data_IF_263461702332
#
_entry.id   IF_263461702332
#
_cell.length_a   1.000
_cell.length_b   1.000
_cell.length_c   1.000
_cell.angle_alpha   90.00
_cell.angle_beta   90.00
_cell.angle_gamma   90.00
#
_symmetry.space_group_name_H-M   'P 1'
#
loop_
_entity.id
_entity.type
_entity.pdbx_description
1 polymer ?
#
# COMPACT_ATOMS: atom_id res chain seq x y z
N UNK A 1 26.38 -8.36 -5.75
CA UNK A 1 25.63 -8.05 -4.85
C UNK A 1 26.29 -8.78 -3.28
N UNK A 2 26.86 -7.39 -2.50
CA UNK A 2 27.67 -8.09 -1.58
C UNK A 2 26.42 -8.52 -0.03
N UNK A 3 26.53 -9.78 0.20
CA UNK A 3 25.56 -9.99 1.61
C UNK A 3 25.86 -8.91 2.92
N UNK A 4 24.69 -8.58 3.57
CA UNK A 4 25.09 -7.61 4.52
C UNK A 4 26.01 -8.34 5.64
N UNK A 5 26.50 -7.88 6.76
CA UNK A 5 27.30 -8.05 7.16
C UNK A 5 26.70 -8.47 8.52
N UNK A 6 25.64 -8.49 8.98
CA UNK A 6 24.60 -9.51 10.15
C UNK A 6 24.66 -10.66 9.19
N UNK A 7 24.46 -10.70 7.88
CA UNK A 7 23.86 -12.55 6.63
C UNK A 7 25.09 -12.74 7.17
N UNK A 8 26.46 -12.74 7.21
CA UNK A 8 27.82 -12.87 7.32
C UNK A 8 28.08 -13.57 8.72
N UNK A 9 27.97 -13.02 9.69
CA UNK A 9 28.17 -13.22 11.15
C UNK A 9 27.30 -14.55 11.57
N UNK A 10 25.79 -14.72 10.90
CA UNK A 10 24.87 -14.74 11.10
C UNK A 10 25.39 -16.87 10.34
N UNK A 11 25.63 -16.57 9.30
CA UNK A 11 26.21 -17.66 8.49
C UNK A 11 27.71 -18.54 9.11
N UNK A 12 28.48 -17.67 9.24
CA UNK A 12 29.52 -17.47 10.53
C UNK A 12 29.08 -18.31 11.67
N UNK A 13 28.08 -17.96 12.73
CA UNK A 13 27.39 -18.63 13.67
C UNK A 13 27.18 -20.59 13.81
N UNK A 14 26.58 -20.21 12.45
CA UNK A 14 26.02 -21.62 11.51
C UNK A 14 27.11 -22.47 11.77
N UNK A 15 28.01 -21.82 10.51
CA UNK A 15 29.42 -22.79 10.83
C UNK A 15 30.02 -23.21 12.06
N UNK A 16 30.01 -22.53 13.15
CA UNK A 16 30.41 -22.83 14.55
C UNK A 16 29.94 -23.70 15.32
N UNK A 17 28.33 -24.22 14.69
CA UNK A 17 28.07 -25.32 15.57
C UNK A 17 26.84 -23.92 16.61
N UNK A 18 26.97 -22.89 16.40
CA UNK A 18 25.70 -21.89 17.68
C UNK A 18 24.41 -22.00 17.32
N UNK A 19 23.43 -21.47 17.74
CA UNK A 19 22.24 -21.68 17.92
C UNK A 19 21.56 -20.73 16.55
N UNK A 20 21.50 -20.68 16.05
CA UNK A 20 20.33 -19.84 14.80
C UNK A 20 19.72 -18.83 15.04
N UNK A 21 20.01 -17.67 15.10
CA UNK A 21 19.37 -16.35 15.80
C UNK A 21 17.82 -16.46 15.07
N UNK A 22 17.95 -16.73 13.67
CA UNK A 22 16.71 -17.03 13.27
C UNK A 22 15.34 -17.73 13.82
N UNK A 23 15.79 -18.93 14.53
CA UNK A 23 15.09 -19.57 15.27
C UNK A 23 14.66 -18.80 16.46
N UNK A 24 15.10 -18.01 17.13
CA UNK A 24 14.63 -17.13 18.37
C UNK A 24 13.90 -16.28 17.62
N UNK A 25 13.68 -15.26 16.38
CA UNK A 25 13.31 -14.17 15.83
C UNK A 25 11.20 -14.77 16.95
N UNK A 26 10.48 -13.43 16.85
CA UNK A 26 9.48 -13.39 17.10
C UNK A 26 8.82 -13.70 16.30
N UNK A 27 7.27 -14.12 16.35
CA UNK A 27 6.04 -14.02 14.84
C UNK A 27 6.01 -12.66 14.57
N UNK A 28 6.32 -11.97 15.34
CA UNK A 28 6.19 -9.85 14.98
C UNK A 28 7.32 -9.74 14.06
N UNK A 29 8.81 -10.28 13.99
CA UNK A 29 9.34 -9.82 12.96
C UNK A 29 9.15 -10.18 11.58
N UNK A 30 8.08 -10.53 11.00
CA UNK A 30 7.88 -10.58 9.82
C UNK A 30 6.19 -10.08 9.25
N UNK A 31 5.73 -9.76 10.49
CA UNK A 31 4.34 -9.30 10.55
C UNK A 31 4.54 -7.56 10.33
N UNK A 32 3.54 -6.85 9.60
CA UNK A 32 3.85 -5.67 9.41
C UNK A 32 3.00 -5.09 10.32
N UNK A 33 3.95 -4.69 11.46
CA UNK A 33 3.16 -3.95 12.74
C UNK A 33 2.82 -2.45 12.65
N UNK A 34 2.66 -2.18 11.44
CA UNK A 34 2.35 -0.33 11.10
C UNK A 34 0.90 -0.59 11.53
N UNK A 35 0.34 0.73 12.38
CA UNK A 35 -1.25 1.15 12.35
C UNK A 35 -1.60 1.10 11.07
N UNK A 36 -2.88 0.57 10.34
CA UNK A 36 -3.88 0.90 8.87
C UNK A 36 -3.86 2.41 9.13
N UNK A 37 -3.24 3.24 8.15
CA UNK A 37 -3.27 4.76 8.18
C UNK A 37 -4.45 4.93 6.72
N UNK A 38 -5.22 5.77 7.61
CA UNK A 38 -5.86 6.25 5.90
C UNK A 38 -5.72 7.18 5.34
N UNK A 39 -6.03 7.38 4.02
CA UNK A 39 -4.60 7.89 2.87
C UNK A 39 -5.05 9.32 3.07
N UNK A 40 -4.00 10.22 2.88
CA UNK A 40 -3.57 11.71 2.98
C UNK A 40 -4.52 12.60 1.83
N UNK A 41 -5.27 13.61 1.98
CA UNK A 41 -5.70 14.67 1.18
C UNK A 41 -5.02 14.23 0.19
N UNK A 42 -4.05 14.49 -0.15
CA UNK A 42 -2.58 14.77 -1.43
C UNK A 42 -2.98 13.49 -2.23
N UNK A 43 -3.05 11.95 -1.47
CA UNK A 43 -3.41 10.69 -1.80
C UNK A 43 -4.95 10.70 -2.16
N UNK A 44 -5.79 11.14 -1.90
CA UNK A 44 -7.51 11.28 -2.56
C UNK A 44 -7.07 11.98 -3.50
N UNK A 45 -7.13 13.30 -3.57
CA UNK A 45 -7.37 14.08 -4.99
C UNK A 45 -7.04 13.50 -6.05
N UNK A 46 -5.36 12.80 -5.65
CA UNK A 46 -4.62 12.40 -7.00
C UNK A 46 -4.82 10.60 -6.80
N UNK A 47 -6.18 10.58 -6.82
CA UNK A 47 -6.65 9.16 -6.66
C UNK A 47 -7.78 8.60 -7.46
N UNK A 48 -7.24 8.47 -8.93
CA UNK A 48 -8.37 8.26 -10.07
C UNK A 48 -9.26 6.88 -9.78
N UNK A 49 -10.00 6.79 -8.86
CA UNK A 49 -10.72 5.69 -8.68
C UNK A 49 -11.50 4.93 -9.70
N UNK A 50 -12.00 6.16 -10.76
CA UNK A 50 -13.44 5.84 -11.50
C UNK A 50 -12.81 6.97 -12.77
N UNK A 51 -12.29 5.76 -14.23
CA UNK A 51 -11.28 6.71 -15.06
C UNK A 51 -12.66 6.61 -16.28
N UNK A 52 -13.15 7.94 -15.60
CA UNK A 52 -13.96 8.76 -16.97
C UNK A 52 -13.57 8.97 -18.34
N UNK A 53 -13.66 8.29 -19.54
CA UNK A 53 -13.48 9.41 -20.41
C UNK A 53 -13.53 10.47 -20.30
N UNK A 54 -12.50 11.35 -20.91
CA UNK A 54 -12.24 13.04 -20.86
C UNK A 54 -13.48 12.79 -21.93
N UNK A 55 -13.88 12.40 -23.04
CA UNK A 55 -15.06 12.94 -24.12
C UNK A 55 -16.15 12.65 -23.31
N UNK A 56 -16.03 12.45 -22.11
CA UNK A 56 -17.99 12.29 -21.95
C UNK A 56 -18.12 13.76 -21.08
N UNK A 57 -17.84 14.81 -21.11
CA UNK A 57 -18.56 15.89 -20.70
C UNK A 57 -19.66 16.42 -21.73
N UNK A 58 -20.22 15.62 -21.80
CA UNK A 58 -22.17 15.91 -21.58
C UNK A 58 -22.23 16.65 -20.59
N UNK A 59 -22.19 18.15 -21.40
CA UNK A 59 -22.94 19.26 -21.26
C UNK A 59 -24.19 18.61 -21.52
N UNK A 60 -25.82 19.46 -20.79
CA UNK A 60 -26.68 19.37 -21.18
C UNK A 60 -27.23 17.91 -20.84
N UNK A 61 -28.32 17.51 -19.97
CA UNK A 61 -29.93 17.75 -20.05
C UNK A 61 -30.26 17.41 -18.34
N UNK A 62 -30.25 17.94 -17.36
CA UNK A 62 -30.92 17.97 -16.18
C UNK A 62 -31.65 19.37 -15.68
N UNK A 63 -31.48 20.40 -16.85
CA UNK A 63 -32.74 21.64 -16.74
C UNK A 63 -34.01 21.86 -17.34
N UNK A 64 -34.60 20.45 -18.09
CA UNK A 64 -35.63 20.25 -18.49
C UNK A 64 -37.38 20.26 -17.94
N UNK A 65 -36.66 19.26 -16.54
CA UNK A 65 -37.85 17.91 -15.94
C UNK A 65 -38.50 18.99 -14.74
N UNK A 66 -38.25 20.41 -14.93
CA UNK A 66 -39.39 21.12 -14.10
C UNK A 66 -40.26 22.32 -14.55
N UNK A 67 -40.45 21.67 -15.70
CA UNK A 67 -41.48 22.82 -16.48
C UNK A 67 -42.03 22.10 -17.63
N UNK A 68 -42.90 21.25 -16.94
CA UNK A 68 -44.34 20.83 -17.44
C UNK A 68 -45.37 20.50 -16.71
N UNK A 69 -46.19 21.58 -15.99
CA UNK A 69 -46.95 20.84 -14.69
C UNK A 69 -48.17 21.72 -15.01
N UNK A 70 -48.59 22.12 -15.99
CA UNK A 70 -49.50 22.97 -15.98
C UNK A 70 -51.21 22.06 -15.88
#
# INVERSE_FOLDING_TARGET
>A
MAKSSARKQREKWAREGKRNPELNRSIFAFADMKQRVTKTKTEKLHQNKHKRSLSYHRDDDLFYLFRSAS
#
